data_IF_146161751638
#
_entry.id   IF_146161751638
#
_cell.length_a   1.000
_cell.length_b   1.000
_cell.length_c   1.000
_cell.angle_alpha   90.00
_cell.angle_beta   90.00
_cell.angle_gamma   90.00
#
_symmetry.space_group_name_H-M   'P 1'
#
loop_
_entity.id
_entity.type
_entity.pdbx_description
1 polymer ?
#
# COMPACT_ATOMS: atom_id res chain seq x y z
N UNK A 1 7.01 -0.46 -2.66
CA UNK A 1 5.66 -0.44 -3.37
C UNK A 1 5.76 1.31 -3.94
N UNK A 2 5.72 2.63 -2.67
CA UNK A 2 5.83 3.45 -3.13
C UNK A 2 6.37 3.96 -4.23
N UNK A 3 8.06 3.67 -4.47
CA UNK A 3 8.85 4.29 -5.25
C UNK A 3 8.63 3.67 -7.11
N UNK A 4 7.87 2.49 -7.00
CA UNK A 4 7.34 1.74 -7.66
C UNK A 4 6.04 2.65 -8.86
N UNK A 5 5.04 3.02 -7.60
CA UNK A 5 3.90 3.75 -8.29
C UNK A 5 4.39 4.92 -8.60
N UNK A 6 5.57 5.60 -7.97
CA UNK A 6 5.74 6.82 -8.28
C UNK A 6 6.42 6.87 -9.78
N UNK A 7 7.15 5.99 -10.25
CA UNK A 7 7.49 5.62 -11.08
C UNK A 7 6.64 5.50 -12.37
N UNK A 8 5.78 4.48 -12.28
CA UNK A 8 4.70 4.37 -13.32
C UNK A 8 3.76 5.16 -13.22
N UNK A 9 3.19 5.82 -12.22
CA UNK A 9 1.82 6.99 -12.28
C UNK A 9 2.31 8.29 -12.17
N UNK A 10 3.59 8.61 -11.52
CA UNK A 10 4.05 10.02 -11.42
C UNK A 10 2.91 10.38 -10.16
N UNK A 11 2.84 12.32 -10.77
CA UNK A 11 1.57 12.69 -10.25
C UNK A 11 0.40 11.76 -9.70
N UNK A 12 0.06 10.84 -10.22
CA UNK A 12 -1.54 10.36 -10.10
C UNK A 12 -1.20 8.66 -9.44
N UNK A 13 -0.34 8.76 -8.61
CA UNK A 13 -0.16 7.23 -7.80
C UNK A 13 -0.65 7.38 -6.93
N UNK A 14 -1.30 8.49 -6.31
CA UNK A 14 -2.06 8.01 -5.17
C UNK A 14 -3.71 7.86 -5.40
N UNK A 15 -4.43 8.71 -7.16
CA UNK A 15 -5.14 8.61 -7.49
C UNK A 15 -5.65 6.70 -8.13
N UNK A 16 -4.41 6.24 -8.61
CA UNK A 16 -4.59 5.10 -9.98
C UNK A 16 -4.52 3.97 -8.04
N UNK A 17 -4.19 3.90 -7.15
CA UNK A 17 -4.24 3.49 -5.86
C UNK A 17 -5.26 3.40 -5.16
N UNK A 18 -5.50 4.47 -4.89
CA UNK A 18 -7.04 4.73 -4.65
C UNK A 18 -8.23 4.08 -5.14
N UNK A 19 -8.21 4.52 -6.66
CA UNK A 19 -9.25 3.36 -7.44
C UNK A 19 -9.21 2.05 -7.02
N UNK A 20 -7.69 1.23 -6.93
CA UNK A 20 -7.79 -0.29 -6.66
C UNK A 20 -8.27 -0.44 -5.41
N UNK A 21 -8.43 0.55 -4.29
CA UNK A 21 -9.09 0.52 -3.32
C UNK A 21 -8.21 0.72 -1.68
N UNK A 22 -7.06 0.92 -2.43
CA UNK A 22 -5.69 1.41 -1.60
C UNK A 22 -5.02 2.64 -1.46
N UNK A 23 -6.14 2.96 -0.19
CA UNK A 23 -6.02 4.61 0.42
C UNK A 23 -5.03 4.83 1.65
N UNK A 24 -5.32 3.65 2.74
CA UNK A 24 -3.95 3.26 3.57
C UNK A 24 -3.14 2.20 3.60
N UNK A 25 -2.27 2.39 4.62
CA UNK A 25 -1.54 1.24 4.79
C UNK A 25 -1.92 0.23 5.17
N UNK A 26 -3.29 0.22 5.61
CA UNK A 26 -4.05 -0.93 6.11
C UNK A 26 -4.51 -1.59 4.83
N UNK A 27 -4.71 -0.90 4.23
CA UNK A 27 -5.46 -1.54 2.64
C UNK A 27 -4.34 -2.36 2.49
N UNK A 28 -3.19 -2.32 2.44
CA UNK A 28 -1.98 -3.24 1.78
C UNK A 28 -2.23 -4.39 2.92
N UNK A 29 -2.24 -3.90 4.30
CA UNK A 29 -2.39 -5.37 5.04
C UNK A 29 -3.38 -6.54 4.08
N UNK A 30 -4.50 -5.71 3.58
CA UNK A 30 -5.94 -6.20 3.45
C UNK A 30 -5.57 -7.43 2.46
N UNK A 31 -4.82 -7.22 1.20
CA UNK A 31 -4.45 -7.38 0.13
C UNK A 31 -3.15 -8.94 0.68
N UNK A 32 -2.64 -8.27 1.54
CA UNK A 32 -1.74 -9.58 1.86
C UNK A 32 -2.12 -10.96 2.81
N UNK A 33 -3.29 -10.57 3.50
CA UNK A 33 -3.83 -11.39 4.29
C UNK A 33 -4.83 -12.09 3.60
N UNK A 34 -5.36 -11.60 2.66
CA UNK A 34 -6.50 -12.13 1.76
C UNK A 34 -5.83 -13.31 0.64
N UNK A 35 -3.90 -12.49 0.60
CA UNK A 35 -3.48 -14.09 -0.36
C UNK A 35 -3.03 -15.01 0.89
N UNK A 36 -2.72 -14.49 2.23
CA UNK A 36 -2.50 -15.27 2.87
C UNK A 36 -3.77 -16.57 3.04
N UNK A 37 -4.92 -16.03 3.21
CA UNK A 37 -6.06 -16.84 3.39
C UNK A 37 -6.16 -17.90 2.11
N UNK A 38 -5.88 -17.39 1.27
CA UNK A 38 -6.07 -18.27 -0.30
C UNK A 38 -4.79 -19.20 -0.28
N UNK A 39 -4.23 -19.05 0.40
CA UNK A 39 -2.91 -19.96 0.40
C UNK A 39 -1.67 -19.91 -0.57
N UNK A 40 -1.77 -18.47 -0.90
CA UNK A 40 -0.61 -17.76 -2.27
C UNK A 40 0.50 -17.20 -1.42
N UNK A 41 -0.08 -16.85 0.06
CA UNK A 41 1.34 -16.30 0.94
C UNK A 41 1.09 -17.59 2.21
N UNK A 42 2.48 -17.56 2.76
CA UNK A 42 2.47 -17.88 3.81
C UNK A 42 2.77 -16.76 5.02
N UNK A 43 2.55 -16.82 6.90
CA UNK A 43 2.22 -15.94 7.79
C UNK A 43 2.89 -16.86 8.44
N UNK A 44 3.91 -15.54 9.65
CA UNK A 44 3.82 -16.18 10.94
C UNK A 44 3.03 -16.06 12.09
N UNK A 45 2.93 -17.11 12.83
CA UNK A 45 2.10 -16.66 13.89
C UNK A 45 1.51 -15.39 14.81
N UNK A 46 2.25 -14.71 14.76
CA UNK A 46 2.69 -13.52 15.14
C UNK A 46 2.30 -11.66 14.34
N UNK A 47 2.44 -12.76 12.77
CA UNK A 47 1.86 -11.40 11.85
C UNK A 47 0.51 -10.81 11.96
N UNK A 48 0.35 -9.92 12.17
CA UNK A 48 -1.08 -9.29 12.32
C UNK A 48 -1.55 -8.30 11.26
N UNK A 49 -2.72 -8.08 10.66
CA UNK A 49 -3.14 -7.24 10.06
C UNK A 49 -3.23 -5.63 10.69
N UNK A 50 -3.28 -5.81 11.45
CA UNK A 50 -2.73 -4.58 12.40
C UNK A 50 -1.39 -4.22 12.55
N UNK A 51 -0.28 -4.91 11.97
CA UNK A 51 0.97 -4.25 11.84
C UNK A 51 1.03 -3.58 10.96
N UNK A 52 0.17 -2.79 9.97
CA UNK A 52 0.11 -2.26 8.26
C UNK A 52 -1.00 -0.98 8.94
N UNK A 53 -1.60 -0.70 10.10
CA UNK A 53 -2.13 0.22 10.55
C UNK A 53 -1.38 1.34 10.64
N UNK A 54 -1.69 2.67 10.14
CA UNK A 54 -0.81 3.63 10.00
C UNK A 54 0.40 3.89 10.12
N UNK A 55 1.05 3.02 9.71
CA UNK A 55 2.56 3.43 9.48
C UNK A 55 3.61 4.50 9.01
N UNK A 56 2.37 4.47 7.97
CA UNK A 56 3.12 5.98 7.48
C UNK A 56 1.44 6.92 6.43
N UNK A 57 0.98 7.61 6.10
CA UNK A 57 0.02 8.41 5.46
C UNK A 57 0.31 8.38 3.90
N UNK A 58 -0.26 7.57 3.56
CA UNK A 58 -0.34 6.91 1.18
C UNK A 58 -0.17 8.29 0.44
N UNK A 59 -1.12 9.31 1.05
CA UNK A 59 -1.24 10.16 0.47
C UNK A 59 -0.26 11.29 0.26
N UNK A 60 0.47 11.67 1.59
CA UNK A 60 1.63 12.51 1.68
C UNK A 60 3.20 11.62 0.78
N UNK A 61 2.80 10.30 1.23
CA UNK A 61 4.11 9.36 0.80
C UNK A 61 4.15 9.28 -0.79
N UNK A 62 3.08 9.44 -1.84
CA UNK A 62 3.16 9.84 -2.89
C UNK A 62 2.77 11.38 -3.31
N UNK A 63 2.75 12.06 -3.01
CA UNK A 63 3.09 13.41 -3.27
C UNK A 63 4.23 13.58 -4.00
N UNK A 64 4.27 14.38 -5.20
CA UNK A 64 4.45 14.41 -6.52
C UNK A 64 6.33 15.24 -5.61
N UNK A 65 7.16 14.74 -5.87
CA UNK A 65 8.41 16.09 -5.56
C UNK A 65 8.24 17.25 -6.60
N UNK A 66 8.10 18.35 -5.92
CA UNK A 66 8.60 19.39 -6.36
C UNK A 66 9.41 19.75 -7.24
N UNK A 67 9.41 19.75 -8.45
CA UNK A 67 10.39 20.21 -9.08
C UNK A 67 10.61 21.43 -9.01
N UNK A 68 12.08 21.58 -8.60
CA UNK A 68 12.82 22.87 -8.17
C UNK A 68 12.87 23.55 -9.72
#
# INVERSE_FOLDING_TARGET
LRSLALREFGPLAFDVWSWWGIKTTRDWGEVVFNLIRHGLLNANEQDRVEDFDNVYDVREALKPARVK
#
